data_IF_085187291706
#
_entry.id   IF_085187291706
#
_cell.length_a   1.000
_cell.length_b   1.000
_cell.length_c   1.000
_cell.angle_alpha   90.00
_cell.angle_beta   90.00
_cell.angle_gamma   90.00
#
_symmetry.space_group_name_H-M   'P 1'
#
loop_
_entity.id
_entity.type
_entity.pdbx_description
1 polymer ?
#
# COMPACT_ATOMS: atom_id res chain seq x y z
N UNK A 1 24.87 -33.74 -4.29
CA UNK A 1 23.74 -33.72 -5.52
C UNK A 1 22.45 -34.48 -4.81
N UNK A 2 22.53 -35.60 -4.39
CA UNK A 2 21.41 -35.66 -3.49
C UNK A 2 20.72 -34.55 -2.54
N UNK A 3 21.22 -33.87 -1.93
CA UNK A 3 20.75 -32.59 -0.76
C UNK A 3 19.71 -31.54 -1.59
N UNK A 4 20.10 -31.74 -2.70
CA UNK A 4 19.46 -30.20 -3.78
C UNK A 4 17.93 -30.77 -4.04
N UNK A 5 17.72 -32.06 -4.41
CA UNK A 5 16.28 -32.79 -4.89
C UNK A 5 15.38 -32.50 -4.00
N UNK A 6 15.84 -32.71 -2.27
CA UNK A 6 15.08 -33.09 -1.11
C UNK A 6 14.61 -31.44 -1.05
N UNK A 7 15.10 -30.20 -1.31
CA UNK A 7 14.76 -28.94 -1.05
C UNK A 7 13.69 -28.56 -1.89
N UNK A 8 13.40 -28.98 -3.12
CA UNK A 8 12.89 -28.76 -4.10
C UNK A 8 11.43 -29.81 -4.39
N UNK A 9 11.54 -31.02 -3.59
CA UNK A 9 10.03 -31.34 -2.93
C UNK A 9 9.43 -30.84 -1.77
N UNK A 10 9.99 -30.25 -1.34
CA UNK A 10 9.18 -29.21 0.10
C UNK A 10 8.99 -28.27 -0.71
N UNK A 11 9.22 -27.47 -1.73
CA UNK A 11 8.80 -26.25 -2.15
C UNK A 11 7.48 -26.21 -3.09
N UNK A 12 7.05 -27.71 -3.93
CA UNK A 12 5.91 -28.21 -5.01
C UNK A 12 5.46 -28.53 -3.70
N UNK A 13 5.44 -28.87 -2.76
CA UNK A 13 4.48 -29.28 -1.51
C UNK A 13 3.64 -27.89 -1.22
N UNK A 14 4.30 -27.00 -0.90
CA UNK A 14 3.70 -25.65 -0.17
C UNK A 14 2.86 -24.64 -1.35
N UNK A 15 2.86 -25.21 -2.72
CA UNK A 15 2.19 -24.87 -3.78
C UNK A 15 1.25 -25.09 -4.42
N UNK A 16 0.87 -26.70 -3.72
CA UNK A 16 -0.15 -27.67 -4.62
C UNK A 16 -1.58 -27.87 -3.42
N UNK A 17 -1.55 -27.05 -2.49
CA UNK A 17 -2.72 -26.42 -1.66
C UNK A 17 -4.07 -25.43 -2.04
N UNK A 18 -3.06 -24.36 -2.76
CA UNK A 18 -4.08 -23.26 -3.00
C UNK A 18 -4.96 -23.55 -4.37
N UNK A 19 -4.95 -24.32 -5.03
CA UNK A 19 -5.55 -25.00 -6.38
C UNK A 19 -7.17 -25.66 -6.07
N UNK A 20 -7.25 -26.46 -4.52
CA UNK A 20 -8.69 -26.60 -3.96
C UNK A 20 -9.83 -25.23 -3.72
N UNK A 21 -9.34 -24.78 -3.05
CA UNK A 21 -9.63 -23.26 -2.54
C UNK A 21 -10.34 -22.27 -3.57
N UNK A 22 -9.25 -22.43 -4.75
CA UNK A 22 -9.84 -21.76 -6.23
C UNK A 22 -10.84 -22.30 -6.76
N UNK A 23 -10.80 -23.21 -6.67
CA UNK A 23 -11.74 -24.15 -7.42
C UNK A 23 -13.39 -24.34 -7.13
N UNK A 24 -13.34 -23.91 -5.88
CA UNK A 24 -14.67 -23.77 -5.08
C UNK A 24 -15.49 -22.92 -5.31
N UNK A 25 -14.34 -21.49 -5.53
CA UNK A 25 -14.84 -20.06 -5.86
C UNK A 25 -15.37 -19.79 -7.59
N UNK A 26 -15.67 -20.96 -8.36
CA UNK A 26 -16.76 -20.37 -9.70
C UNK A 26 -17.93 -20.79 -10.23
N UNK A 27 -18.72 -20.65 -8.61
CA UNK A 27 -19.69 -20.85 -9.00
C UNK A 27 -20.95 -19.99 -7.90
N UNK A 28 -20.32 -19.00 -7.51
CA UNK A 28 -21.06 -17.91 -6.61
C UNK A 28 -22.09 -16.97 -7.95
N UNK A 29 -23.21 -17.03 -6.87
CA UNK A 29 -23.89 -16.04 -7.39
C UNK A 29 -24.06 -14.89 -8.03
N UNK A 30 -24.08 -14.53 -9.44
CA UNK A 30 -23.91 -12.98 -9.41
C UNK A 30 -24.77 -11.91 -8.99
N UNK A 31 -24.55 -10.37 -7.97
CA UNK A 31 -25.60 -9.44 -7.43
C UNK A 31 -26.08 -8.78 -8.37
N UNK A 32 -27.62 -8.37 -7.86
CA UNK A 32 -28.21 -7.21 -8.35
C UNK A 32 -28.01 -6.55 -6.93
N UNK A 33 -28.82 -5.08 -6.75
CA UNK A 33 -28.99 -4.33 -5.91
C UNK A 33 -30.08 -4.95 -5.29
N UNK A 34 -30.88 -5.65 -5.76
CA UNK A 34 -32.91 -5.81 -5.35
C UNK A 34 -32.25 -7.44 -4.82
N UNK A 35 -30.68 -7.96 -5.29
CA UNK A 35 -30.73 -9.76 -4.91
C UNK A 35 -29.92 -10.02 -3.82
N UNK A 36 -29.42 -8.39 -4.04
CA UNK A 36 -28.28 -8.90 -2.49
C UNK A 36 -28.43 -8.88 -1.29
N UNK A 37 -28.11 -9.72 -0.39
CA UNK A 37 -28.24 -9.84 0.71
C UNK A 37 -28.81 -8.85 1.83
N UNK A 38 -29.53 -8.59 2.78
CA UNK A 38 -29.64 -7.47 3.96
C UNK A 38 -28.62 -8.34 5.16
N UNK A 39 -27.49 -7.94 5.35
CA UNK A 39 -27.09 -8.40 6.51
C UNK A 39 -27.76 -8.22 8.46
N UNK A 40 -28.62 -7.68 7.91
CA UNK A 40 -29.43 -7.21 9.32
C UNK A 40 -30.44 -8.36 9.34
N UNK A 41 -31.06 -9.31 8.25
CA UNK A 41 -32.26 -9.90 8.41
C UNK A 41 -31.42 -11.43 7.94
N UNK A 42 -30.46 -11.35 6.60
CA UNK A 42 -30.74 -12.82 6.23
C UNK A 42 -28.31 -13.18 6.71
N UNK A 43 -28.93 -13.11 7.86
CA UNK A 43 -27.09 -13.43 8.58
C UNK A 43 -26.48 -14.84 7.69
N UNK A 44 -27.22 -15.76 7.37
CA UNK A 44 -26.66 -17.31 6.43
C UNK A 44 -25.90 -16.64 5.35
N UNK A 45 -26.96 -15.96 4.30
CA UNK A 45 -26.22 -15.08 3.09
C UNK A 45 -25.03 -14.25 3.04
N UNK A 46 -24.83 -13.54 4.10
CA UNK A 46 -23.51 -13.00 4.75
C UNK A 46 -22.60 -13.53 5.62
N UNK A 47 -22.97 -14.90 5.70
CA UNK A 47 -21.86 -15.33 6.27
C UNK A 47 -21.69 -15.22 8.18
N UNK A 48 -22.91 -14.71 8.47
CA UNK A 48 -22.09 -13.82 10.20
C UNK A 48 -23.63 -14.73 10.80
N UNK A 49 -23.03 -14.56 12.13
CA UNK A 49 -24.25 -15.47 13.02
C UNK A 49 -24.70 -13.93 13.93
N UNK A 50 -24.53 -12.83 13.51
CA UNK A 50 -25.44 -11.94 14.53
C UNK A 50 -25.57 -10.80 13.05
N UNK A 51 -26.53 -9.84 13.66
CA UNK A 51 -26.88 -8.45 12.44
C UNK A 51 -25.53 -7.39 12.38
N UNK A 52 -25.03 -7.49 11.38
CA UNK A 52 -23.84 -6.51 11.15
C UNK A 52 -24.01 -5.50 9.74
N UNK A 53 -23.52 -4.22 10.22
CA UNK A 53 -23.06 -3.78 9.27
C UNK A 53 -22.35 -4.00 8.02
N UNK A 54 -22.07 -5.32 7.89
CA UNK A 54 -20.93 -5.66 6.89
C UNK A 54 -21.61 -7.06 6.34
N UNK A 55 -21.74 -7.49 5.53
CA UNK A 55 -22.05 -8.50 4.54
C UNK A 55 -21.02 -9.01 3.49
N UNK A 56 -20.53 -9.90 3.78
CA UNK A 56 -19.64 -10.59 2.68
C UNK A 56 -20.47 -12.08 2.06
N UNK A 57 -21.05 -11.59 1.16
CA UNK A 57 -22.11 -12.80 0.32
C UNK A 57 -21.18 -13.68 -0.01
N UNK A 58 -20.07 -14.16 -0.44
CA UNK A 58 -19.17 -14.79 -0.90
C UNK A 58 -17.58 -15.27 -0.15
N UNK A 59 -18.05 -14.81 0.55
CA UNK A 59 -16.32 -15.20 1.96
C UNK A 59 -15.04 -14.58 1.26
N UNK A 60 -15.15 -13.64 0.61
CA UNK A 60 -13.94 -13.11 0.28
C UNK A 60 -12.90 -12.17 1.38
N UNK A 61 -13.63 -11.96 2.63
CA UNK A 61 -12.80 -11.07 3.56
C UNK A 61 -11.83 -12.14 4.74
N UNK A 62 -10.61 -12.08 3.79
CA UNK A 62 -9.36 -12.53 4.96
C UNK A 62 -9.36 -12.02 6.40
N UNK A 63 -9.45 -12.83 6.93
CA UNK A 63 -8.89 -13.12 8.67
C UNK A 63 -8.47 -11.90 9.13
N UNK A 64 -8.24 -10.86 9.91
CA UNK A 64 -7.35 -10.13 10.48
C UNK A 64 -7.22 -9.95 11.99
N UNK A 65 -6.27 -9.90 12.50
CA UNK A 65 -5.84 -9.83 14.29
C UNK A 65 -6.54 -11.29 14.64
N UNK A 66 -6.35 -12.39 13.93
CA UNK A 66 -7.34 -13.19 14.30
C UNK A 66 -8.87 -13.09 14.72
N UNK A 67 -9.37 -12.39 14.26
CA UNK A 67 -11.07 -12.26 14.03
C UNK A 67 -11.04 -12.84 12.69
N UNK A 68 -12.52 -12.86 12.09
CA UNK A 68 -13.14 -12.88 10.84
C UNK A 68 -12.94 -11.39 10.32
N UNK A 69 -12.85 -11.40 8.87
CA UNK A 69 -12.92 -9.76 8.60
C UNK A 69 -14.06 -9.10 8.98
N UNK A 70 -15.30 -9.72 8.63
CA UNK A 70 -16.60 -9.35 9.17
C UNK A 70 -16.88 -9.01 10.49
N UNK A 71 -16.16 -9.53 11.76
CA UNK A 71 -16.28 -8.94 12.98
C UNK A 71 -15.39 -8.63 13.00
N UNK A 72 -14.20 -7.74 12.50
CA UNK A 72 -13.44 -6.98 12.42
C UNK A 72 -13.79 -5.45 12.33
N UNK A 73 -13.87 -5.72 10.78
CA UNK A 73 -14.61 -4.54 10.18
C UNK A 73 -16.32 -4.11 11.28
N UNK A 74 -17.20 -4.97 11.55
CA UNK A 74 -18.30 -4.28 12.29
C UNK A 74 -17.80 -3.40 13.41
N UNK A 75 -16.47 -3.98 14.59
CA UNK A 75 -16.23 -3.43 15.42
C UNK A 75 -15.69 -2.16 15.14
N UNK A 76 -14.97 -1.82 13.93
CA UNK A 76 -14.26 -0.80 13.38
C UNK A 76 -15.61 0.18 13.08
N UNK A 77 -16.63 -0.23 12.56
CA UNK A 77 -17.99 0.74 12.15
C UNK A 77 -18.63 0.79 13.18
N UNK A 78 -18.73 0.11 14.43
CA UNK A 78 -19.60 0.11 15.63
C UNK A 78 -18.49 1.58 16.58
N UNK A 79 -17.15 1.72 16.47
CA UNK A 79 -16.72 2.90 16.91
C UNK A 79 -16.50 3.98 16.72
N UNK A 80 -16.84 3.91 15.00
CA UNK A 80 -17.41 4.94 13.92
C UNK A 80 -18.51 5.87 14.80
N UNK A 81 -19.79 4.91 15.02
CA UNK A 81 -20.92 4.95 15.09
C UNK A 81 -20.99 5.54 16.53
N UNK A 82 -20.10 5.01 17.64
CA UNK A 82 -19.98 5.61 18.96
C UNK A 82 -19.47 6.61 19.42
N UNK A 83 -18.33 7.32 18.40
CA UNK A 83 -17.24 8.25 18.32
C UNK A 83 -17.45 9.30 17.38
N UNK A 84 -18.60 9.42 16.51
CA UNK A 84 -19.23 10.46 15.46
C UNK A 84 -20.09 10.98 16.48
N UNK A 85 -20.24 12.22 16.35
CA UNK A 85 -21.58 12.72 16.59
C UNK A 85 -22.90 12.64 15.55
N UNK A 86 -23.94 12.54 16.04
CA UNK A 86 -25.22 12.31 15.07
C UNK A 86 -25.77 13.83 14.77
N UNK A 87 -25.38 13.94 13.31
CA UNK A 87 -25.68 14.93 13.08
C UNK A 87 -27.54 15.09 12.05
N UNK A 88 -28.25 14.61 12.78
CA UNK A 88 -29.68 14.82 12.29
C UNK A 88 -29.60 15.89 12.85
N UNK A 89 -29.80 17.12 12.25
CA UNK A 89 -30.78 18.54 13.07
C UNK A 89 -31.74 18.43 12.43
N UNK A 90 -32.60 18.46 14.02
CA UNK A 90 -34.31 18.83 14.16
C UNK A 90 -34.83 18.80 15.12
N UNK A 91 -35.64 19.76 15.97
CA UNK A 91 -36.75 19.50 16.46
C UNK A 91 -38.03 19.02 16.24
N UNK A 92 -38.34 18.73 14.97
CA UNK A 92 -39.49 18.62 14.01
C UNK A 92 -39.44 17.70 13.62
N UNK A 93 -40.04 16.02 13.77
CA UNK A 93 -41.62 15.25 13.39
C UNK A 93 -41.33 14.48 12.01
N UNK A 94 -40.10 14.47 11.03
CA UNK A 94 -39.99 13.50 10.10
C UNK A 94 -38.57 12.61 10.40
N UNK A 95 -38.10 12.97 10.48
CA UNK A 95 -36.42 11.42 10.70
C UNK A 95 -35.98 11.69 12.16
N UNK A 96 -36.66 11.83 13.04
CA UNK A 96 -36.51 12.17 14.58
C UNK A 96 -34.78 12.76 14.60
N UNK A 97 -35.12 14.17 15.74
CA UNK A 97 -33.33 14.05 15.80
C UNK A 97 -32.56 13.23 16.37
N UNK A 98 -31.58 13.52 16.82
CA UNK A 98 -30.57 13.12 18.14
C UNK A 98 -30.84 13.26 19.37
N UNK A 99 -31.13 11.84 19.68
CA UNK A 99 -31.73 11.30 21.17
C UNK A 99 -30.22 11.41 21.78
N UNK A 100 -30.36 10.99 23.15
CA UNK A 100 -28.93 10.85 24.19
C UNK A 100 -28.99 9.22 23.78
N UNK A 101 -29.65 8.25 23.16
CA UNK A 101 -29.11 7.12 22.84
C UNK A 101 -29.15 7.09 20.93
N UNK A 102 -28.99 8.28 20.54
CA UNK A 102 -28.72 8.27 19.20
C UNK A 102 -26.91 7.77 18.68
N UNK A 103 -26.40 7.18 17.96
CA UNK A 103 -25.42 6.74 17.48
C UNK A 103 -25.21 7.99 16.54
N UNK A 104 -23.72 8.10 16.42
CA UNK A 104 -23.68 8.64 14.87
C UNK A 104 -23.59 8.03 13.64
N UNK A 105 -23.11 9.01 12.54
CA UNK A 105 -22.85 8.58 11.17
C UNK A 105 -22.62 6.95 11.02
N UNK A 106 -23.94 6.13 10.10
CA UNK A 106 -23.46 4.74 9.85
C UNK A 106 -22.87 4.19 8.82
N UNK A 107 -21.83 3.49 8.94
CA UNK A 107 -21.46 2.92 7.72
C UNK A 107 -21.69 1.61 7.47
N UNK A 108 -21.80 1.20 5.88
CA UNK A 108 -21.95 -0.06 5.80
C UNK A 108 -20.88 -0.57 4.55
N UNK A 109 -20.64 -2.07 4.58
CA UNK A 109 -20.19 -2.54 3.77
C UNK A 109 -20.59 -3.84 2.78
N UNK A 110 -20.94 -4.01 1.39
CA UNK A 110 -21.05 -4.86 0.81
C UNK A 110 -20.15 -5.76 -0.04
N UNK A 111 -19.29 -6.78 -0.09
CA UNK A 111 -18.91 -7.33 -0.26
C UNK A 111 -19.28 -8.55 -0.95
N UNK A 112 -19.08 -8.45 -2.44
CA UNK A 112 -19.44 -9.73 -3.61
C UNK A 112 -18.20 -9.98 -4.04
N UNK A 113 -18.75 -10.85 -5.13
CA UNK A 113 -17.76 -11.78 -6.25
C UNK A 113 -17.28 -10.80 -7.13
N UNK A 114 -19.04 -10.83 -7.79
CA UNK A 114 -19.15 -10.27 -9.50
C UNK A 114 -20.07 -9.17 -9.31
N UNK A 115 -20.58 -8.36 -10.09
CA UNK A 115 -21.90 -7.60 -10.58
C UNK A 115 -22.38 -8.22 -11.54
N UNK A 116 -23.87 -8.78 -11.60
CA UNK A 116 -24.63 -9.59 -12.29
C UNK A 116 -24.93 -8.95 -13.57
N UNK A 117 -25.15 -9.27 -14.93
CA UNK A 117 -24.89 -8.29 -15.87
C UNK A 117 -24.58 -9.43 -17.58
N UNK A 118 -25.30 -9.37 -18.34
CA UNK A 118 -25.23 -10.04 -19.54
C UNK A 118 -24.12 -10.14 -20.31
N UNK A 119 -23.30 -9.00 -19.89
CA UNK A 119 -22.23 -9.05 -20.94
C UNK A 119 -20.93 -8.59 -20.26
N UNK A 120 -19.31 -8.74 -20.58
CA UNK A 120 -18.52 -8.33 -19.82
C UNK A 120 -17.92 -6.75 -20.26
N UNK A 121 -16.97 -6.12 -19.27
CA UNK A 121 -16.95 -4.28 -19.34
C UNK A 121 -16.54 -4.90 -20.40
N UNK A 122 -16.35 -3.30 -21.49
CA UNK A 122 -15.95 -2.59 -22.21
C UNK A 122 -14.87 -1.90 -21.91
N UNK A 123 -15.43 -1.03 -20.82
CA UNK A 123 -14.46 -0.04 -20.45
C UNK A 123 -14.07 -0.35 -18.79
N UNK A 124 -13.44 0.76 -18.36
CA UNK A 124 -13.34 0.98 -16.75
C UNK A 124 -14.37 1.77 -16.05
N UNK A 125 -14.77 2.89 -17.31
CA UNK A 125 -15.40 3.64 -16.86
C UNK A 125 -16.98 3.07 -16.67
N UNK A 126 -17.30 2.23 -17.83
CA UNK A 126 -18.63 1.59 -17.66
C UNK A 126 -18.95 0.45 -16.30
N UNK A 127 -17.49 0.19 -16.28
CA UNK A 127 -17.49 -0.73 -15.06
C UNK A 127 -17.60 0.19 -13.55
N UNK A 128 -16.91 1.12 -13.66
CA UNK A 128 -17.33 2.29 -12.22
C UNK A 128 -18.74 2.42 -11.98
N UNK A 129 -19.23 2.96 -13.36
CA UNK A 129 -20.47 3.42 -13.63
C UNK A 129 -21.27 2.31 -12.80
N UNK A 130 -21.38 1.10 -13.33
CA UNK A 130 -22.50 0.04 -13.02
C UNK A 130 -22.01 -0.01 -11.31
N UNK A 131 -21.07 0.22 -11.22
CA UNK A 131 -20.54 -0.13 -9.54
C UNK A 131 -21.20 0.70 -8.85
N UNK A 132 -20.92 1.91 -9.28
CA UNK A 132 -21.78 3.60 -8.50
C UNK A 132 -23.43 3.14 -8.62
N UNK A 133 -24.11 2.83 -9.75
CA UNK A 133 -25.56 2.26 -9.88
C UNK A 133 -25.92 1.07 -8.56
N UNK A 134 -25.23 0.19 -8.79
CA UNK A 134 -25.28 -0.63 -7.53
C UNK A 134 -25.68 -0.55 -5.89
N UNK A 135 -23.97 0.85 -5.91
CA UNK A 135 -23.99 1.00 -4.85
C UNK A 135 -25.26 2.27 -4.48
N UNK A 136 -25.58 2.80 -4.91
CA UNK A 136 -26.40 3.73 -4.73
C UNK A 136 -27.71 3.06 -4.63
N UNK A 137 -28.02 2.25 -5.36
CA UNK A 137 -29.94 1.55 -5.22
C UNK A 137 -29.61 0.88 -3.92
N UNK A 138 -28.55 0.25 -4.15
CA UNK A 138 -28.23 -0.91 -2.53
C UNK A 138 -28.62 0.10 -1.49
N UNK A 139 -27.69 1.16 -1.16
CA UNK A 139 -27.66 2.10 -0.27
C UNK A 139 -29.09 2.75 0.25
N UNK A 140 -29.74 3.14 -0.77
CA UNK A 140 -31.02 3.72 -0.78
C UNK A 140 -32.37 2.41 -0.47
N UNK A 141 -32.11 1.19 -0.82
CA UNK A 141 -32.70 0.13 -0.44
C UNK A 141 -32.82 -0.43 0.71
N UNK A 142 -31.59 -0.58 1.10
CA UNK A 142 -31.20 -0.85 2.71
C UNK A 142 -31.63 0.02 3.97
N UNK A 143 -31.30 1.38 3.35
CA UNK A 143 -31.45 2.90 4.37
C UNK A 143 -31.53 2.63 5.95
N UNK A 144 -29.52 2.47 5.88
CA UNK A 144 -28.93 1.96 7.28
C UNK A 144 -29.30 3.64 7.72
N UNK A 145 -29.20 4.25 7.19
CA UNK A 145 -28.89 5.84 7.93
C UNK A 145 -30.84 6.63 8.57
N UNK A 146 -30.24 7.38 9.40
CA UNK A 146 -31.84 7.99 9.96
C UNK A 146 -32.05 9.39 9.35
N UNK A 147 -30.72 9.78 8.99
CA UNK A 147 -30.90 11.28 7.78
C UNK A 147 -30.50 11.57 7.09
N UNK A 148 -30.36 10.75 6.24
CA UNK A 148 -29.08 10.14 5.18
C UNK A 148 -27.45 10.56 5.70
N UNK A 149 -27.29 9.81 7.15
CA UNK A 149 -26.16 10.02 7.57
C UNK A 149 -25.61 8.57 7.00
N UNK A 150 -25.54 7.77 6.48
CA UNK A 150 -25.40 6.55 5.96
C UNK A 150 -24.00 6.89 4.81
N UNK A 151 -23.41 5.30 4.72
CA UNK A 151 -21.96 5.57 3.90
C UNK A 151 -22.58 3.66 3.36
N UNK A 152 -22.37 3.54 2.54
CA UNK A 152 -22.24 2.27 1.89
C UNK A 152 -20.94 1.93 0.71
N UNK A 153 -19.70 1.47 1.20
CA UNK A 153 -19.16 1.19 0.61
C UNK A 153 -19.56 -0.88 -0.09
N UNK A 154 -19.05 -0.61 -1.70
CA UNK A 154 -19.33 -1.76 -1.85
C UNK A 154 -17.93 -2.62 -2.73
N UNK A 155 -17.80 -3.29 -2.47
CA UNK A 155 -16.46 -4.11 -3.54
C UNK A 155 -17.04 -5.35 -4.18
N UNK A 156 -16.64 -5.36 -5.56
CA UNK A 156 -16.84 -6.34 -6.54
C UNK A 156 -15.23 -7.00 -6.75
N UNK A 157 -14.72 -8.09 -5.92
CA UNK A 157 -13.47 -8.56 -6.01
C UNK A 157 -13.50 -8.70 -7.56
N UNK A 158 -14.44 -10.03 -8.30
CA UNK A 158 -13.22 -10.34 -9.34
C UNK A 158 -13.37 -8.85 -10.23
N UNK A 159 -14.83 -8.20 -10.52
CA UNK A 159 -14.46 -7.22 -11.26
C UNK A 159 -13.60 -5.85 -10.84
N UNK A 160 -12.60 -6.40 -9.60
CA UNK A 160 -11.61 -5.38 -9.20
C UNK A 160 -12.56 -4.13 -9.24
N UNK A 161 -13.60 -3.56 -8.20
CA UNK A 161 -14.09 -2.37 -8.92
C UNK A 161 -14.63 -2.28 -6.95
N UNK A 162 -14.17 -1.03 -6.37
CA UNK A 162 -14.98 -0.33 -5.18
C UNK A 162 -15.29 0.43 -5.15
N UNK A 163 -16.48 1.03 -4.48
CA UNK A 163 -17.38 2.27 -4.39
C UNK A 163 -18.05 2.54 -3.39
N UNK A 164 -18.19 3.96 -3.30
CA UNK A 164 -18.25 4.43 -2.03
C UNK A 164 -19.94 5.11 -2.38
N UNK A 165 -20.95 4.93 -1.85
CA UNK A 165 -22.53 5.61 -2.31
C UNK A 165 -22.48 6.25 -0.83
N UNK A 166 -22.87 8.04 -0.99
CA UNK A 166 -22.60 8.91 0.77
C UNK A 166 -24.14 9.23 0.40
N UNK A 167 -24.69 9.72 1.89
CA UNK A 167 -25.81 10.15 2.09
C UNK A 167 -25.17 11.66 2.10
N UNK A 168 -26.83 12.39 1.86
CA UNK A 168 -26.53 13.77 1.71
C UNK A 168 -25.83 14.24 3.05
N UNK A 169 -26.48 13.54 4.39
CA UNK A 169 -25.75 14.46 5.66
C UNK A 169 -24.03 14.17 5.97
N UNK A 170 -23.97 13.25 5.63
CA UNK A 170 -22.50 12.58 5.27
C UNK A 170 -21.38 13.17 4.48
N UNK A 171 -22.06 13.41 3.22
CA UNK A 171 -21.13 13.90 2.21
C UNK A 171 -21.08 15.69 3.27
N UNK A 172 -21.53 16.46 4.07
CA UNK A 172 -21.02 17.37 4.17
C UNK A 172 -19.91 17.58 4.71
N UNK A 173 -19.22 16.11 4.90
CA UNK A 173 -17.89 15.85 5.64
C UNK A 173 -16.44 15.42 5.43
N UNK A 174 -17.42 14.47 4.18
CA UNK A 174 -16.39 13.42 2.96
C UNK A 174 -16.96 14.20 2.01
N UNK A 175 -15.69 14.56 1.18
CA UNK A 175 -15.84 15.18 -0.09
C UNK A 175 -15.56 14.32 -1.38
N UNK A 176 -15.57 14.42 -2.29
CA UNK A 176 -15.28 13.47 -3.49
C UNK A 176 -13.96 13.47 -3.77
N UNK A 177 -13.05 14.57 -3.75
CA UNK A 177 -11.50 14.28 -3.48
C UNK A 177 -10.80 12.95 -2.43
N UNK A 178 -11.66 13.26 -1.52
CA UNK A 178 -11.52 12.35 -0.06
C UNK A 178 -11.58 11.09 -0.48
N UNK A 179 -12.62 10.94 -1.12
CA UNK A 179 -13.05 9.25 -1.34
C UNK A 179 -12.04 8.67 -2.47
N UNK A 180 -11.82 9.72 -3.47
CA UNK A 180 -10.89 9.04 -4.55
C UNK A 180 -9.53 8.90 -3.65
N UNK A 181 -9.03 10.00 -2.91
CA UNK A 181 -7.62 9.32 -2.25
C UNK A 181 -7.76 8.10 -1.61
N UNK A 182 -8.42 8.21 -0.82
CA UNK A 182 -8.39 6.95 0.23
C UNK A 182 -8.82 5.65 -0.47
N UNK A 183 -9.77 5.74 -1.52
CA UNK A 183 -10.05 5.11 -2.26
C UNK A 183 -8.47 4.03 -3.43
N UNK A 184 -7.96 5.25 -3.62
CA UNK A 184 -6.57 4.89 -4.24
C UNK A 184 -5.57 4.20 -3.63
N UNK A 185 -5.30 4.88 -1.90
CA UNK A 185 -4.40 4.14 -1.11
C UNK A 185 -5.48 2.61 -0.74
N UNK A 186 -6.13 2.48 -0.92
CA UNK A 186 -6.97 1.19 -0.41
C UNK A 186 -7.01 0.20 -1.66
N UNK A 187 -6.97 0.52 -2.85
CA UNK A 187 -6.70 -0.21 -4.15
C UNK A 187 -5.37 -0.77 -3.81
N UNK A 188 -3.91 -0.37 -3.43
CA UNK A 188 -2.81 -0.94 -3.06
C UNK A 188 -3.20 -2.68 -2.71
N UNK A 189 -4.13 -2.05 -0.74
CA UNK A 189 -4.24 -4.01 -0.28
C UNK A 189 -5.22 -4.70 -1.35
N UNK A 190 -5.89 -3.84 -1.87
CA UNK A 190 -6.95 -4.67 -2.78
C UNK A 190 -6.56 -5.88 -3.41
N UNK A 191 -4.96 -5.01 -4.59
CA UNK A 191 -4.01 -5.83 -5.47
C UNK A 191 -3.16 -6.72 -4.58
N UNK A 192 -2.83 -6.81 -3.14
CA UNK A 192 -2.46 -7.90 -2.64
C UNK A 192 -3.20 -9.07 -2.03
N UNK A 193 -4.87 -8.82 -2.43
CA UNK A 193 -5.30 -9.85 -1.66
C UNK A 193 -5.97 -9.62 -0.40
N UNK A 194 -5.60 -8.43 0.12
CA UNK A 194 -6.04 -7.65 1.79
C UNK A 194 -7.32 -7.18 1.48
N UNK A 195 -8.59 -7.54 1.46
CA UNK A 195 -9.31 -6.87 1.58
C UNK A 195 -9.74 -6.32 2.43
N UNK A 196 -9.89 -7.39 4.20
CA UNK A 196 -10.83 -6.79 5.03
C UNK A 196 -9.35 -5.11 5.31
N UNK A 197 -8.32 -5.47 5.53
CA UNK A 197 -7.43 -4.43 5.55
C UNK A 197 -7.68 -2.96 4.48
N UNK A 198 -7.84 -2.78 3.50
CA UNK A 198 -8.25 -2.00 2.39
C UNK A 198 -9.75 -1.09 2.85
N UNK A 199 -10.15 -2.27 2.99
CA UNK A 199 -11.71 -2.21 3.65
C UNK A 199 -11.72 -1.15 5.07
N UNK A 200 -10.90 -1.98 5.70
CA UNK A 200 -10.57 -0.94 7.39
C UNK A 200 -9.78 0.36 7.23
N UNK A 201 -8.96 0.64 6.29
CA UNK A 201 -8.04 1.65 5.77
C UNK A 201 -9.65 2.73 5.47
N UNK A 202 -10.40 2.25 4.86
CA UNK A 202 -11.28 2.97 4.10
C UNK A 202 -12.27 3.73 5.13
N UNK A 203 -12.74 3.02 5.88
CA UNK A 203 -13.67 3.09 7.54
C UNK A 203 -12.94 3.94 8.50
N UNK A 204 -11.75 3.91 9.21
CA UNK A 204 -10.96 4.46 9.70
C UNK A 204 -11.27 5.93 9.21
N UNK A 205 -10.55 5.96 8.05
CA UNK A 205 -10.30 7.22 7.72
C UNK A 205 -11.75 8.00 7.49
N UNK A 206 -12.43 7.20 6.74
CA UNK A 206 -14.32 8.37 7.25
C UNK A 206 -14.30 8.41 8.37
N UNK A 207 -14.20 7.65 9.30
CA UNK A 207 -14.56 7.73 10.72
C UNK A 207 -13.55 9.06 11.67
N UNK A 208 -12.18 9.32 10.48
CA UNK A 208 -11.61 10.39 11.03
C UNK A 208 -12.28 11.89 10.73
N UNK A 209 -12.73 11.75 8.99
CA UNK A 209 -13.17 13.08 8.12
C UNK A 209 -14.91 13.28 9.54
N UNK A 210 -15.21 12.12 9.84
CA UNK A 210 -17.27 12.00 10.22
C UNK A 210 -16.67 12.69 11.40
N UNK A 211 -15.41 13.01 12.42
CA UNK A 211 -15.26 13.20 13.46
C UNK A 211 -15.18 14.95 13.27
N UNK A 212 -14.76 15.38 12.09
CA UNK A 212 -14.50 16.64 11.87
C UNK A 212 -12.78 16.94 12.19
N UNK A 213 -11.87 15.84 12.44
CA UNK A 213 -10.53 15.86 12.28
C UNK A 213 -9.55 15.91 10.93
N UNK A 214 -8.77 16.21 11.16
CA UNK A 214 -8.03 16.53 10.05
C UNK A 214 -7.11 14.82 9.21
N UNK A 215 -7.66 14.65 8.51
CA UNK A 215 -6.95 13.47 7.67
C UNK A 215 -5.88 13.42 7.13
N UNK A 216 -4.76 12.67 7.96
CA UNK A 216 -3.49 12.44 7.78
C UNK A 216 -3.20 11.13 6.96
N UNK A 217 -2.99 11.46 5.92
CA UNK A 217 -2.91 10.40 4.55
C UNK A 217 -1.39 9.91 4.57
N UNK A 218 -0.41 11.21 5.31
CA UNK A 218 0.98 10.81 5.03
C UNK A 218 1.77 9.57 5.82
N UNK A 219 1.08 9.26 6.87
CA UNK A 219 1.05 7.94 7.19
C UNK A 219 1.01 6.70 7.07
N UNK A 220 0.06 6.48 6.11
CA UNK A 220 -0.75 5.92 5.43
C UNK A 220 0.05 5.60 4.20
N UNK A 221 0.75 6.91 3.68
CA UNK A 221 1.83 7.00 2.82
C UNK A 221 3.15 7.12 3.05
N UNK A 222 2.94 6.00 4.51
CA UNK A 222 4.72 5.16 4.49
C UNK A 222 5.14 5.24 3.40
N UNK A 223 6.25 5.12 2.74
CA UNK A 223 7.57 5.41 1.66
C UNK A 223 7.34 3.93 1.30
N UNK A 224 6.81 3.62 1.09
CA UNK A 224 6.93 2.06 0.53
C UNK A 224 7.13 2.48 -0.78
N UNK A 225 8.36 2.77 -1.25
CA UNK A 225 8.97 2.00 -2.39
C UNK A 225 9.07 0.25 -2.07
N UNK A 226 8.10 -0.53 -2.50
CA UNK A 226 8.87 -2.31 -2.37
C UNK A 226 9.89 -1.99 -3.56
N UNK A 227 11.01 -1.41 -3.14
CA UNK A 227 12.45 -2.27 -3.55
C UNK A 227 12.60 -3.33 -2.24
N UNK A 228 12.13 -4.41 -2.93
CA UNK A 228 12.42 -6.01 -1.97
C UNK A 228 13.60 -5.49 -1.56
N UNK A 229 13.84 -6.64 -0.10
CA UNK A 229 14.96 -5.81 0.67
C UNK A 229 16.39 -6.30 -0.42
N UNK A 230 16.09 -7.51 -1.20
CA UNK A 230 17.06 -8.04 -1.99
C UNK A 230 17.63 -6.88 -3.03
N UNK A 231 16.55 -5.80 -3.49
CA UNK A 231 17.49 -4.76 -4.21
C UNK A 231 18.07 -3.27 -3.86
N UNK A 232 17.61 -3.12 -2.64
CA UNK A 232 18.64 -2.79 -2.03
C UNK A 232 19.88 -3.08 -1.84
N UNK A 233 19.92 -4.75 -1.37
CA UNK A 233 21.31 -5.27 -1.18
C UNK A 233 22.00 -5.18 -2.22
N UNK A 234 21.44 -5.15 -3.95
CA UNK A 234 21.74 -5.32 -4.84
C UNK A 234 22.67 -3.82 -5.27
N UNK A 235 21.97 -3.20 -5.38
CA UNK A 235 21.91 -1.35 -5.13
C UNK A 235 23.38 -1.12 -4.27
N UNK A 236 23.45 -1.51 -3.31
CA UNK A 236 24.27 -1.63 -2.28
C UNK A 236 25.89 -2.08 -2.83
N UNK A 237 25.55 -3.24 -2.95
CA UNK A 237 26.65 -3.97 -3.81
C UNK A 237 26.96 -3.47 -5.06
N UNK A 238 26.45 -2.97 -5.90
CA UNK A 238 26.66 -2.14 -7.57
C UNK A 238 27.78 -1.09 -6.92
N UNK A 239 27.11 0.01 -5.95
CA UNK A 239 27.69 0.49 -5.14
C UNK A 239 29.36 0.80 -4.67
N UNK A 240 29.44 -0.22 -4.14
CA UNK A 240 31.06 -1.21 -3.48
C UNK A 240 31.19 -1.37 -4.56
N UNK A 241 30.69 -2.13 -5.28
CA UNK A 241 32.16 -2.70 -6.66
C UNK A 241 32.46 -1.40 -7.40
N UNK A 242 31.20 -0.40 -7.84
CA UNK A 242 31.97 0.95 -8.71
C UNK A 242 33.26 1.56 -7.40
N UNK A 243 32.84 1.33 -5.95
CA UNK A 243 34.02 2.20 -4.86
C UNK A 243 35.35 1.59 -5.71
N UNK A 244 35.54 0.14 -5.06
CA UNK A 244 36.55 -1.00 -5.17
C UNK A 244 36.96 -0.61 -6.46
N UNK A 245 36.32 -0.33 -7.61
CA UNK A 245 36.72 -0.29 -9.08
C UNK A 245 37.41 1.41 -9.10
N UNK A 246 36.78 2.37 -9.11
CA UNK A 246 37.34 3.76 -9.00
C UNK A 246 39.19 3.54 -7.75
N UNK A 247 39.08 3.20 -6.55
CA UNK A 247 39.98 2.66 -5.64
C UNK A 247 41.21 1.89 -6.37
N UNK A 248 40.53 1.14 -7.11
CA UNK A 248 41.80 0.41 -8.11
C UNK A 248 42.68 0.72 -8.81
N UNK A 249 41.62 2.11 -9.80
CA UNK A 249 41.86 2.75 -11.00
C UNK A 249 43.04 3.67 -10.28
N UNK A 250 42.67 4.26 -9.13
CA UNK A 250 43.30 5.54 -8.90
C UNK A 250 44.68 4.83 -8.41
N UNK A 251 45.09 3.83 -7.89
CA UNK A 251 46.38 2.74 -7.48
C UNK A 251 46.58 2.57 -8.47
N UNK A 252 46.47 2.45 -9.73
CA UNK A 252 46.98 1.87 -11.08
C UNK A 252 47.56 3.10 -11.54
N UNK A 253 46.66 4.25 -11.49
CA UNK A 253 47.44 5.12 -12.65
C UNK A 253 48.51 5.73 -11.25
N UNK A 254 48.67 5.68 -10.04
CA UNK A 254 49.61 6.06 -9.29
C UNK A 254 50.89 5.22 -9.44
N UNK A 255 50.79 3.94 -9.61
CA UNK A 255 51.64 3.02 -9.94
C UNK A 255 52.28 3.43 -11.59
N UNK A 256 51.67 3.86 -12.18
CA UNK A 256 52.50 3.61 -13.72
C UNK A 256 52.54 5.13 -13.56
N UNK A 257 52.46 6.38 -13.33
CA UNK A 257 52.97 7.29 -12.85
C UNK A 257 54.47 7.83 -11.90
N UNK A 258 54.14 6.39 -11.18
CA UNK A 258 55.79 6.39 -10.28
C UNK A 258 56.65 5.49 -11.70
N UNK A 259 56.26 4.99 -12.46
CA UNK A 259 56.91 3.80 -13.39
C UNK A 259 57.87 4.68 -14.16
N UNK A 260 56.87 6.09 -14.86
CA UNK A 260 57.08 6.96 -16.00
C UNK A 260 58.60 7.50 -15.01
N UNK A 261 58.34 8.13 -14.07
CA UNK A 261 59.54 8.95 -13.23
C UNK A 261 60.91 8.01 -13.64
N UNK A 262 60.66 6.76 -13.40
CA UNK A 262 61.58 5.64 -13.47
C UNK A 262 62.46 5.65 -14.37
N UNK A 263 62.13 5.47 -15.46
CA UNK A 263 62.47 5.58 -16.89
C UNK A 263 63.60 6.52 -17.56
N UNK A 264 62.76 7.34 -17.19
CA UNK A 264 64.11 9.29 -17.19
C UNK A 264 65.14 9.24 -16.70
N UNK A 265 65.13 7.90 -15.93
CA UNK A 265 66.49 7.73 -14.44
C UNK A 265 67.99 6.96 -15.29
N UNK A 266 67.41 6.03 -16.46
CA UNK A 266 68.52 5.05 -16.67
C UNK A 266 68.71 5.41 -17.93
N UNK A 267 68.49 6.97 -18.69
CA UNK A 267 68.96 7.36 -20.36
C UNK A 267 70.38 8.30 -20.19
N UNK A 268 70.99 8.48 -19.13
CA UNK A 268 72.23 8.98 -18.84
C UNK A 268 73.56 7.83 -18.68
N UNK A 269 73.79 7.26 -20.01
CA UNK A 269 74.96 6.49 -19.71
C UNK A 269 76.04 6.23 -21.54
N UNK A 270 75.85 7.04 -21.95
CA UNK A 270 77.03 7.35 -23.01
C UNK A 270 78.05 8.24 -22.15
N UNK A 271 79.37 7.16 -22.27
CA UNK A 271 80.27 7.62 -21.79
C UNK A 271 80.96 8.47 -22.78
N UNK A 272 81.41 9.84 -22.80
CA UNK A 272 81.91 10.64 -23.51
C UNK A 272 83.58 10.63 -22.90
N UNK A 273 84.55 10.16 -23.58
CA UNK A 273 85.91 9.66 -22.86
C UNK A 273 86.84 11.55 -22.52
N UNK A 274 86.12 12.79 -22.77
CA UNK A 274 87.18 13.91 -22.71
C UNK A 274 86.50 14.83 -21.78
N UNK A 275 85.89 14.76 -20.75
CA UNK A 275 86.18 15.93 -19.98
C UNK A 275 86.72 15.94 -18.31
N UNK A 276 87.65 16.78 -18.64
CA UNK A 276 88.43 17.16 -17.35
C UNK A 276 87.58 17.83 -15.77
N UNK A 277 87.89 17.41 -14.79
CA UNK A 277 88.08 17.56 -13.43
C UNK A 277 87.62 18.59 -13.15
N UNK A 278 86.04 19.68 -12.60
CA UNK A 278 86.32 21.09 -12.34
C UNK A 278 85.48 20.79 -10.78
N UNK A 279 85.89 21.79 -10.31
CA UNK A 279 86.04 21.65 -8.84
C UNK A 279 84.58 21.82 -8.39
N UNK A 280 84.11 21.42 -6.57
CA UNK A 280 83.26 21.76 -5.73
C UNK A 280 82.49 23.63 -5.68
N UNK A 281 81.17 23.11 -5.84
CA UNK A 281 80.96 24.22 -4.99
C UNK A 281 79.95 24.19 -4.12
N UNK A 282 80.05 24.12 -2.25
CA UNK A 282 78.76 24.20 -1.54
C UNK A 282 77.72 24.94 -1.78
N UNK A 283 76.53 24.67 -1.81
CA UNK A 283 75.45 25.05 -1.27
C UNK A 283 74.34 24.78 -0.36
N UNK A 284 74.14 25.37 0.76
CA UNK A 284 73.34 25.03 2.35
C UNK A 284 72.15 25.86 2.08
N UNK A 285 71.01 24.89 1.72
CA UNK A 285 69.68 25.42 2.10
C UNK A 285 68.62 24.89 3.00
N UNK A 286 68.05 25.13 4.49
CA UNK A 286 67.11 25.38 4.83
C UNK A 286 65.54 23.64 4.64
N UNK A 287 65.92 23.39 6.03
CA UNK A 287 64.53 23.27 6.69
C UNK A 287 63.54 24.58 6.71
N UNK A 288 62.41 23.52 6.34
CA UNK A 288 61.08 24.64 7.31
C UNK A 288 60.25 23.34 7.69
N UNK A 289 59.61 23.24 8.95
CA UNK A 289 58.69 23.20 9.49
C UNK A 289 57.13 24.21 9.44
N UNK A 290 56.22 23.73 8.87
CA UNK A 290 54.56 23.76 9.16
C UNK A 290 53.60 22.70 9.04
N UNK A 291 53.48 22.20 10.28
CA UNK A 291 52.29 22.89 11.48
C UNK A 291 50.63 22.15 11.20
N UNK A 292 50.43 21.49 12.25
CA UNK A 292 48.85 21.26 12.21
C UNK A 292 48.18 22.22 11.93
N UNK A 293 46.39 21.87 12.13
CA UNK A 293 45.37 22.47 12.26
C UNK A 293 44.29 21.72 11.80
N UNK A 294 43.13 20.84 11.71
CA UNK A 294 42.28 21.25 12.98
C UNK A 294 41.61 22.22 13.46
N UNK A 295 40.43 22.17 12.92
CA UNK A 295 39.30 22.36 13.07
C UNK A 295 37.41 21.15 12.30
#
# INVERSE_FOLDING_TARGET
>A
MKTLILSLLTIANIYGQNDEVYNKRYNYPDFTPETYPNSLQDLEACHITLPSFVCDANGWLDEHENQRGTEYLQSLIERVRRTTYCACNGPTNYFGGCDPTSLGYTISIAVLSKLRRNYNFTSVEEKLNQMSIFTQTLRQRQRRGKCDDDILIALSVQDGAVWTSIGKTANHHISTENINEITKIADTYFKDMKYTEGLALIVRSFGTLLKGDELDLSKHTDWYYPLPLWLVVVIGCIIIVMILAVIASVVYYIIQKRQEGRRDSYSLGIRDPSFRPVKAKNIIRKETQKNERGV
#
